data_IF_036496952830
#
_entry.id   IF_036496952830
#
_cell.length_a   1.000
_cell.length_b   1.000
_cell.length_c   1.000
_cell.angle_alpha   90.00
_cell.angle_beta   90.00
_cell.angle_gamma   90.00
#
_symmetry.space_group_name_H-M   'P 1'
#
loop_
_entity.id
_entity.type
_entity.pdbx_description
1 polymer ?
#
# COMPACT_ATOMS: atom_id res chain seq x y z
N UNK A 1 -9.49 6.47 9.90
CA UNK A 1 -7.93 5.52 10.58
C UNK A 1 -6.90 6.80 10.06
N UNK A 2 -6.37 7.15 8.94
CA UNK A 2 -5.42 8.08 8.88
C UNK A 2 -5.24 9.15 9.48
N UNK A 3 -6.41 9.78 9.56
CA UNK A 3 -6.45 11.20 10.39
C UNK A 3 -6.18 10.84 12.10
N UNK A 4 -6.82 9.61 12.69
CA UNK A 4 -6.38 9.19 14.11
C UNK A 4 -4.88 8.99 13.76
N UNK A 5 -4.15 8.04 12.76
CA UNK A 5 -2.98 7.95 13.15
C UNK A 5 -2.36 8.89 13.11
N UNK A 6 -2.26 10.15 12.04
CA UNK A 6 -1.99 11.65 11.86
C UNK A 6 -2.29 12.12 13.01
N UNK A 7 -3.40 12.52 13.96
CA UNK A 7 -3.44 13.42 15.49
C UNK A 7 -2.36 12.12 16.29
N UNK A 8 -2.32 10.93 15.95
CA UNK A 8 -1.57 10.07 17.36
C UNK A 8 -0.17 10.81 16.77
N UNK A 9 0.36 10.46 15.84
CA UNK A 9 1.85 10.91 15.17
C UNK A 9 2.49 12.36 15.69
N UNK A 10 1.22 12.88 15.46
CA UNK A 10 2.00 14.71 16.35
C UNK A 10 2.06 14.59 17.42
N UNK A 11 0.93 14.17 18.52
CA UNK A 11 0.83 13.58 19.79
C UNK A 11 1.95 13.04 20.19
N UNK A 12 2.63 11.50 19.84
CA UNK A 12 3.44 11.41 20.36
C UNK A 12 5.48 11.39 19.44
N UNK A 13 4.87 12.44 18.81
CA UNK A 13 6.48 12.97 18.20
C UNK A 13 6.88 11.86 17.15
N UNK A 14 6.05 11.26 16.69
CA UNK A 14 6.63 9.39 15.78
C UNK A 14 6.32 9.76 14.19
N UNK A 15 7.30 9.45 14.05
CA UNK A 15 7.21 9.30 12.18
C UNK A 15 6.09 8.55 11.54
N UNK A 16 5.26 9.08 10.66
CA UNK A 16 4.19 8.37 9.79
C UNK A 16 4.52 8.37 8.13
N UNK A 17 5.05 7.46 7.56
CA UNK A 17 4.76 7.17 6.45
C UNK A 17 3.78 6.94 5.61
N UNK A 18 3.72 6.97 4.31
CA UNK A 18 2.95 6.46 3.52
C UNK A 18 3.08 5.88 1.87
N UNK A 19 2.81 5.29 1.90
CA UNK A 19 3.14 4.98 0.18
C UNK A 19 2.07 4.63 -0.54
N UNK A 20 2.20 5.31 -1.79
CA UNK A 20 0.97 5.04 -2.94
C UNK A 20 1.87 3.99 -3.96
N UNK A 21 0.76 2.97 -4.22
CA UNK A 21 1.18 2.15 -5.18
C UNK A 21 0.54 2.01 -6.31
N UNK A 22 1.03 1.73 -7.48
CA UNK A 22 -0.24 1.90 -8.77
C UNK A 22 0.59 0.29 -9.62
N UNK A 23 -0.32 0.04 -10.04
CA UNK A 23 -0.25 -1.24 -11.20
C UNK A 23 -0.06 -0.46 -12.64
N UNK A 24 1.37 -0.69 -12.68
CA UNK A 24 1.91 -0.47 -14.17
C UNK A 24 1.30 -0.64 -15.37
N UNK A 25 0.66 -0.43 -16.68
CA UNK A 25 -0.39 -1.04 -17.31
C UNK A 25 -1.55 -1.84 -17.45
N UNK A 26 -1.81 -1.42 -15.92
CA UNK A 26 -3.02 -2.12 -15.70
C UNK A 26 -4.24 -2.39 -16.50
N UNK A 27 -4.98 -1.31 -17.01
CA UNK A 27 -5.62 -0.82 -18.52
C UNK A 27 -4.97 -1.97 -19.61
N UNK A 28 -4.14 -1.73 -20.05
CA UNK A 28 -3.48 -2.48 -21.32
C UNK A 28 -3.40 -3.92 -20.55
N UNK A 29 -3.13 -4.64 -19.52
CA UNK A 29 -3.62 -5.86 -19.31
C UNK A 29 -4.77 -5.86 -19.46
N UNK A 30 -5.67 -5.37 -19.12
CA UNK A 30 -7.65 -5.75 -18.86
C UNK A 30 -8.04 -5.74 -20.10
N UNK A 31 -7.28 -4.71 -21.15
CA UNK A 31 -7.69 -4.87 -22.78
C UNK A 31 -7.51 -6.36 -23.25
N UNK A 32 -6.07 -6.70 -22.91
CA UNK A 32 -5.48 -8.37 -23.57
C UNK A 32 -5.80 -9.25 -22.98
N UNK A 33 -5.89 -9.39 -21.64
CA UNK A 33 -6.45 -11.01 -20.90
C UNK A 33 -8.30 -11.01 -20.15
N UNK A 34 -9.08 -9.35 -20.92
CA UNK A 34 -10.05 -9.39 -19.60
C UNK A 34 -9.61 -9.30 -18.12
N UNK A 35 -11.32 -8.47 -18.26
CA UNK A 35 -11.36 -7.99 -16.65
C UNK A 35 -11.31 -9.03 -15.78
N UNK A 36 -11.27 -10.29 -15.53
CA UNK A 36 -11.59 -10.91 -14.74
C UNK A 36 -10.11 -11.51 -14.57
N UNK A 37 -9.51 -11.63 -15.51
CA UNK A 37 -7.80 -11.83 -15.36
C UNK A 37 -7.10 -11.13 -14.64
N UNK A 38 -7.44 -9.32 -14.63
CA UNK A 38 -7.01 -7.98 -13.89
C UNK A 38 -7.49 -8.19 -12.60
N UNK A 39 -8.58 -8.72 -12.05
CA UNK A 39 -9.22 -9.03 -10.92
C UNK A 39 -8.41 -9.87 -10.15
N UNK A 40 -7.49 -10.89 -10.78
CA UNK A 40 -6.63 -11.73 -10.29
C UNK A 40 -5.06 -10.83 -9.90
N UNK A 41 -5.00 -10.63 -10.99
CA UNK A 41 -3.45 -9.53 -10.46
C UNK A 41 -3.62 -8.53 -9.64
N UNK A 42 -4.93 -8.26 -9.31
CA UNK A 42 -4.72 -7.00 -8.18
C UNK A 42 -4.99 -8.12 -7.43
N UNK A 43 -5.82 -8.98 -7.06
CA UNK A 43 -5.62 -10.23 -5.96
C UNK A 43 -4.14 -10.45 -5.48
N UNK A 44 -3.13 -10.74 -6.39
CA UNK A 44 -2.55 -11.29 -6.46
C UNK A 44 -1.47 -10.05 -5.55
N UNK A 45 -1.31 -9.00 -6.56
CA UNK A 45 -0.60 -7.84 -5.53
C UNK A 45 -1.20 -7.06 -4.35
N UNK A 46 -2.58 -7.97 -4.23
CA UNK A 46 -3.02 -6.75 -2.66
C UNK A 46 -2.28 -7.83 -1.48
N UNK A 47 -2.43 -9.42 -1.98
CA UNK A 47 -1.24 -10.55 -1.56
C UNK A 47 0.10 -10.38 -1.03
N UNK A 48 0.95 -9.47 -1.56
CA UNK A 48 2.16 -9.21 -1.63
C UNK A 48 1.97 -7.93 -0.72
N UNK A 49 1.46 -7.00 -1.19
CA UNK A 49 0.99 -5.64 0.00
C UNK A 49 0.96 -5.79 1.33
N UNK A 50 -0.25 -7.13 1.43
CA UNK A 50 -0.26 -8.00 2.44
C UNK A 50 0.44 -8.41 3.38
N UNK A 51 1.85 -9.07 2.74
CA UNK A 51 2.52 -9.71 3.41
C UNK A 51 4.18 -8.95 3.33
N UNK A 52 3.90 -8.01 3.01
CA UNK A 52 5.19 -7.03 3.04
C UNK A 52 4.57 -6.26 4.33
N UNK A 53 3.15 -6.05 4.90
CA UNK A 53 3.36 -5.53 6.44
C UNK A 53 3.29 -6.46 7.66
N UNK A 54 4.26 -5.76 8.27
CA UNK A 54 4.69 -6.85 9.98
C UNK A 54 4.40 -6.37 10.50
N UNK A 55 3.51 -5.33 11.19
CA UNK A 55 3.34 -4.84 12.14
C UNK A 55 1.95 -4.61 12.17
N UNK A 56 0.70 -4.60 13.38
CA UNK A 56 -0.16 -4.58 13.78
C UNK A 56 -0.79 -3.48 13.33
N UNK A 57 0.22 -1.99 13.09
CA UNK A 57 -0.01 -0.80 12.96
C UNK A 57 0.20 -0.51 11.23
N UNK A 58 0.30 -1.42 11.06
CA UNK A 58 0.44 -1.29 9.19
C UNK A 58 -1.35 -1.72 8.02
N UNK A 59 -1.57 -0.87 7.48
CA UNK A 59 -2.79 -0.60 7.26
C UNK A 59 -2.50 -0.55 5.65
N UNK A 60 -2.28 -1.78 5.05
CA UNK A 60 -2.60 -1.55 3.82
C UNK A 60 -4.35 -1.33 3.11
N UNK A 61 -4.28 -0.80 2.13
CA UNK A 61 -5.55 -0.22 1.79
C UNK A 61 -5.89 -0.39 0.26
N UNK A 62 -6.68 -0.42 -0.71
CA UNK A 62 -7.20 -0.16 -2.08
C UNK A 62 -7.63 1.05 -2.04
N UNK A 63 -7.08 2.14 -2.76
CA UNK A 63 -7.34 3.37 -2.73
C UNK A 63 -8.09 4.02 -3.75
N UNK A 64 -7.88 3.32 -4.90
CA UNK A 64 -8.71 3.27 -6.28
C UNK A 64 -8.27 2.04 -7.56
N UNK A 65 -8.90 1.54 -8.13
CA UNK A 65 -9.24 0.97 -9.33
C UNK A 65 -7.79 -0.19 -9.24
N UNK A 66 -6.81 0.37 -9.51
CA UNK A 66 -5.46 -0.75 -9.28
C UNK A 66 -4.70 0.29 -8.93
N UNK A 67 -5.15 1.49 -7.53
CA UNK A 67 -4.10 2.17 -6.92
C UNK A 67 -4.26 1.31 -5.58
N UNK A 68 -3.62 1.27 -4.99
CA UNK A 68 -3.15 0.80 -3.40
C UNK A 68 -2.78 2.14 -2.69
N UNK A 69 -3.13 1.61 -1.37
CA UNK A 69 -1.56 2.55 -0.27
C UNK A 69 -1.68 1.81 0.99
N UNK A 70 -0.49 2.08 1.17
CA UNK A 70 -0.07 1.53 2.48
C UNK A 70 0.61 2.90 3.77
N UNK A 71 -0.37 2.69 5.14
CA UNK A 71 0.06 3.73 5.96
C UNK A 71 1.00 2.79 7.22
N UNK A 72 2.07 3.26 7.25
CA UNK A 72 3.15 3.11 8.22
C UNK A 72 3.55 3.50 9.30
N UNK A 73 2.35 3.46 10.42
CA UNK A 73 2.87 4.14 11.67
C UNK A 73 4.14 3.54 12.02
N UNK A 74 5.10 4.47 12.79
CA UNK A 74 6.80 4.69 13.73
C UNK A 74 7.43 3.92 12.71
N UNK A 75 7.42 4.46 11.29
CA UNK A 75 8.49 4.58 10.05
C UNK A 75 9.14 5.53 10.03
N UNK A 76 10.06 5.30 9.60
CA UNK A 76 11.35 6.57 8.90
C UNK A 76 11.02 6.67 7.47
N UNK A 77 11.51 7.60 6.61
CA UNK A 77 11.40 7.88 5.13
C UNK A 77 12.32 6.46 4.66
N UNK A 78 13.80 6.54 5.84
CA UNK A 78 14.55 5.08 5.14
C UNK A 78 13.71 3.60 4.81
N UNK A 79 12.95 3.64 6.22
CA UNK A 79 12.23 2.61 6.68
C UNK A 79 11.13 1.95 5.64
N UNK A 80 10.46 3.28 5.44
CA UNK A 80 9.25 3.34 4.51
C UNK A 80 9.97 2.73 2.95
N UNK A 81 11.30 3.33 2.47
CA UNK A 81 11.35 2.98 1.43
C UNK A 81 12.33 1.86 1.15
N UNK A 82 12.94 1.48 2.16
CA UNK A 82 13.47 -0.13 2.51
C UNK A 82 12.27 -1.46 2.24
N UNK A 83 11.29 -1.20 2.41
CA UNK A 83 9.66 -1.54 2.51
C UNK A 83 9.30 -1.41 1.22
N UNK A 84 9.17 -0.53 0.31
CA UNK A 84 9.20 -0.03 -0.82
C UNK A 84 9.82 -1.10 -2.17
N UNK A 85 10.95 -1.07 -1.54
CA UNK A 85 12.29 -2.04 -2.35
C UNK A 85 12.28 -3.58 -1.93
N UNK A 86 11.05 -3.99 -1.26
CA UNK A 86 11.15 -5.51 -0.80
C UNK A 86 9.78 -5.69 -1.66
N UNK A 87 8.69 -5.23 -1.89
CA UNK A 87 7.75 -5.09 -2.40
C UNK A 87 7.31 -5.80 -3.72
#
# INVERSE_FOLDING_TARGET
YLELEWRRAIREQTQLSLMMIDVDYFKAYNDNFGHLEGDEALRQVAKAIRASCSRPSDLPARYGGEEFALVLPNTSPGGARLLAEKL
#
